data_IF_984740086525
#
_entry.id   IF_984740086525
#
_cell.length_a   1.000
_cell.length_b   1.000
_cell.length_c   1.000
_cell.angle_alpha   90.00
_cell.angle_beta   90.00
_cell.angle_gamma   90.00
#
_symmetry.space_group_name_H-M   'P 1'
#
loop_
_entity.id
_entity.type
_entity.pdbx_description
1 polymer ?
#
# COMPACT_ATOMS: atom_id res chain seq x y z
N UNK A 1 -14.64 -5.79 5.55
CA UNK A 1 -13.65 -4.46 5.95
C UNK A 1 -13.64 -3.46 4.89
N UNK A 2 -13.76 -1.93 5.11
CA UNK A 2 -13.56 -1.29 4.17
C UNK A 2 -12.39 -0.50 3.80
N UNK A 3 -12.02 0.08 2.75
CA UNK A 3 -10.48 1.16 2.44
C UNK A 3 -10.33 1.45 3.97
N UNK A 4 -10.94 2.46 4.75
CA UNK A 4 -10.74 3.15 5.47
C UNK A 4 -10.16 1.82 6.84
N UNK A 5 -10.88 0.92 7.23
CA UNK A 5 -10.30 0.40 8.19
C UNK A 5 -9.18 -0.43 7.13
N UNK A 6 -9.03 -1.18 6.64
CA UNK A 6 -7.42 -1.79 6.19
C UNK A 6 -6.28 -0.41 6.10
N UNK A 7 -6.86 1.19 6.08
CA UNK A 7 -6.08 2.29 6.31
C UNK A 7 -5.07 2.27 7.71
N UNK A 8 -6.64 2.41 8.38
CA UNK A 8 -6.24 1.95 9.84
C UNK A 8 -4.79 1.20 10.55
N UNK A 9 -5.36 -0.49 9.91
CA UNK A 9 -4.81 -1.20 10.06
C UNK A 9 -3.43 -1.68 9.95
N UNK A 10 -3.12 -0.63 8.25
CA UNK A 10 -1.36 -0.60 8.28
C UNK A 10 -1.40 0.40 8.84
N UNK A 11 -1.58 1.50 9.21
CA UNK A 11 -0.98 2.57 10.70
C UNK A 11 -0.50 1.86 11.49
N UNK A 12 -1.23 0.94 12.42
CA UNK A 12 -1.08 0.21 13.51
C UNK A 12 0.14 -0.58 13.34
N UNK A 13 0.24 -1.30 12.47
CA UNK A 13 1.02 -2.05 11.54
C UNK A 13 2.36 -1.56 11.97
N UNK A 14 2.81 -0.55 10.92
CA UNK A 14 4.14 0.44 10.91
C UNK A 14 4.47 0.99 12.04
N UNK A 15 3.49 1.59 12.94
CA UNK A 15 3.89 2.13 14.44
C UNK A 15 4.41 0.50 15.13
N UNK A 16 3.71 -0.95 15.24
CA UNK A 16 4.49 -1.86 15.70
C UNK A 16 5.59 -2.12 15.24
N UNK A 17 6.01 -2.18 13.84
CA UNK A 17 6.94 -1.99 13.12
C UNK A 17 7.98 -1.25 13.42
N UNK A 18 8.11 -0.22 13.84
CA UNK A 18 8.85 1.10 14.66
C UNK A 18 8.98 0.85 15.94
N UNK A 19 8.15 0.26 16.76
CA UNK A 19 8.21 0.65 18.24
C UNK A 19 8.46 -0.62 18.47
N UNK A 20 8.51 -1.77 17.86
CA UNK A 20 8.74 -3.43 18.61
C UNK A 20 10.26 -3.76 17.64
N UNK A 21 10.41 -3.09 16.48
CA UNK A 21 11.14 -3.57 15.87
C UNK A 21 12.11 -3.09 15.69
N UNK A 22 12.39 -1.61 15.66
CA UNK A 22 13.37 -0.67 15.56
C UNK A 22 13.80 -0.10 14.20
N UNK A 23 12.69 -0.17 13.41
CA UNK A 23 13.08 -0.37 11.68
C UNK A 23 12.00 1.17 11.21
N UNK A 24 13.37 2.10 11.64
CA UNK A 24 13.08 3.55 11.16
C UNK A 24 13.42 3.95 9.60
N UNK A 25 13.81 3.35 9.03
CA UNK A 25 13.78 3.29 7.52
C UNK A 25 13.31 2.52 6.75
N UNK A 26 12.96 2.66 5.26
CA UNK A 26 12.68 1.65 4.87
C UNK A 26 13.48 2.08 3.42
N UNK A 27 13.28 1.77 1.90
CA UNK A 27 13.89 1.53 0.44
C UNK A 27 12.56 1.95 0.22
N UNK A 28 11.57 1.63 0.39
CA UNK A 28 10.15 1.52 0.04
C UNK A 28 9.15 0.62 0.70
N UNK A 29 8.03 0.17 0.04
CA UNK A 29 6.66 -0.65 0.16
C UNK A 29 5.97 -0.84 -0.94
N UNK A 30 5.08 -2.27 -0.80
CA UNK A 30 4.62 -2.54 -1.58
C UNK A 30 3.17 -3.23 -0.82
N UNK A 31 2.03 -2.83 -1.34
CA UNK A 31 0.84 -3.15 -0.31
C UNK A 31 -0.04 -4.44 -1.81
N UNK A 32 -0.71 -5.73 -0.92
CA UNK A 32 -1.04 -5.93 -2.01
C UNK A 32 -2.68 -6.19 -1.57
N UNK A 33 -3.80 -5.58 -2.47
CA UNK A 33 -4.74 -5.52 -1.74
C UNK A 33 -5.89 -7.15 -2.66
N UNK A 34 -6.75 -7.60 -2.16
CA UNK A 34 -7.60 -8.97 -2.76
C UNK A 34 -8.97 -8.15 -2.47
N UNK A 35 -9.50 -6.94 -3.12
CA UNK A 35 -10.61 -6.27 -3.40
C UNK A 35 -11.88 -7.78 -3.87
N UNK A 36 -13.04 -7.05 -3.21
CA UNK A 36 -14.62 -7.85 -3.25
C UNK A 36 -15.43 -7.08 -3.14
N UNK A 37 -16.80 -7.65 -3.79
CA UNK A 37 -18.05 -6.92 -3.45
C UNK A 37 -18.44 -6.40 -1.91
N UNK A 38 -17.82 -7.26 -1.19
CA UNK A 38 -18.71 -7.21 0.10
C UNK A 38 -19.55 -8.39 0.42
N UNK A 39 -19.66 -8.87 -0.66
CA UNK A 39 -20.44 -10.59 -0.13
C UNK A 39 -19.60 -11.84 -0.64
N UNK A 40 -18.27 -11.53 -1.22
CA UNK A 40 -17.36 -12.63 -0.87
C UNK A 40 -17.29 -13.36 -1.85
N UNK A 41 -17.48 -12.25 -2.95
CA UNK A 41 -16.96 -12.52 -4.35
C UNK A 41 -15.56 -11.42 -4.98
N UNK A 42 -14.80 -11.94 -5.61
CA UNK A 42 -13.80 -11.37 -5.68
C UNK A 42 -13.65 -10.42 -6.90
N UNK A 43 -13.18 -9.17 -6.93
CA UNK A 43 -13.55 -8.16 -7.43
C UNK A 43 -12.43 -7.94 -8.52
N UNK A 44 -12.59 -7.60 -10.10
CA UNK A 44 -11.44 -6.96 -10.48
C UNK A 44 -11.62 -5.51 -10.74
N UNK A 45 -10.94 -4.48 -10.63
CA UNK A 45 -10.69 -3.23 -10.35
C UNK A 45 -10.16 -2.62 -11.71
N UNK A 46 -11.20 -2.11 -12.85
CA UNK A 46 -10.87 -1.08 -13.90
C UNK A 46 -11.06 0.49 -13.61
N UNK A 47 -10.76 0.93 -14.87
CA UNK A 47 -10.62 2.12 -15.02
C UNK A 47 -11.48 2.91 -15.58
N UNK A 48 -11.57 4.04 -16.06
CA UNK A 48 -12.56 4.40 -16.28
C UNK A 48 -13.21 3.93 -18.44
N UNK A 49 -11.64 3.79 -18.61
CA UNK A 49 -11.81 3.40 -20.23
C UNK A 49 -12.19 1.47 -19.97
N UNK A 50 -12.68 1.13 -18.99
CA UNK A 50 -12.99 -0.38 -18.70
C UNK A 50 -11.22 -1.29 -18.90
N UNK A 51 -10.61 -0.79 -18.74
CA UNK A 51 -8.89 -1.31 -18.76
C UNK A 51 -8.72 -2.07 -17.22
N UNK A 52 -8.28 -2.93 -17.11
CA UNK A 52 -8.05 -3.71 -15.62
C UNK A 52 -7.12 -3.12 -14.96
N UNK A 53 -6.92 -2.97 -13.93
CA UNK A 53 -5.65 -2.09 -13.12
C UNK A 53 -5.03 -3.27 -12.04
N UNK A 54 -4.33 -3.90 -12.48
CA UNK A 54 -3.26 -4.83 -11.40
C UNK A 54 -1.96 -3.79 -10.49
N UNK A 55 -1.94 -2.65 -10.82
CA UNK A 55 -0.79 -2.25 -10.12
C UNK A 55 -1.22 -0.81 -9.93
N UNK A 56 -0.87 -0.03 -8.82
CA UNK A 56 -0.97 1.57 -9.14
C UNK A 56 0.49 1.90 -7.97
N UNK A 57 1.15 2.78 -8.61
CA UNK A 57 2.32 3.41 -8.05
C UNK A 57 1.67 4.65 -7.64
N UNK A 58 2.74 5.16 -6.44
CA UNK A 58 2.27 6.47 -5.64
C UNK A 58 3.68 7.05 -6.16
N UNK A 59 3.27 8.08 -6.64
CA UNK A 59 4.01 9.26 -7.08
C UNK A 59 4.53 10.48 -6.25
N UNK A 60 4.05 10.33 -5.13
CA UNK A 60 4.28 11.35 -4.23
C UNK A 60 5.31 11.87 -4.02
N UNK A 61 5.70 12.79 -3.02
CA UNK A 61 7.16 13.32 -2.71
C UNK A 61 7.60 12.69 -2.00
N UNK A 62 7.63 11.46 -1.04
CA UNK A 62 7.75 10.48 -0.36
C UNK A 62 8.45 9.61 -0.84
N UNK A 63 10.01 9.69 -1.10
CA UNK A 63 11.09 8.95 -2.01
C UNK A 63 12.31 8.62 -0.75
N UNK A 64 12.93 7.36 -0.86
CA UNK A 64 13.95 7.00 -0.25
C UNK A 64 15.26 8.03 -0.81
N UNK A 65 15.86 9.01 0.49
CA UNK A 65 16.89 9.78 -0.37
C UNK A 65 18.15 8.61 -0.87
N UNK A 66 17.98 7.19 -0.56
CA UNK A 66 19.42 6.69 -1.46
C UNK A 66 18.96 6.37 -2.84
N UNK A 67 17.40 6.70 -2.82
CA UNK A 67 16.78 6.62 -4.39
C UNK A 67 17.79 7.75 -5.02
N UNK A 68 18.21 8.76 -4.72
CA UNK A 68 18.67 10.06 -5.09
C UNK A 68 20.24 10.22 -5.05
N UNK A 69 20.88 9.09 -4.40
CA UNK A 69 22.16 8.70 -3.93
C UNK A 69 22.76 7.61 -4.44
N UNK A 70 21.79 6.73 -5.63
CA UNK A 70 22.25 5.55 -5.69
C UNK A 70 22.69 4.40 -5.37
N UNK A 71 22.45 4.85 -4.29
CA UNK A 71 23.18 3.88 -3.03
C UNK A 71 22.22 2.09 -2.63
#
# INVERSE_FOLDING_TARGET
MTILEICQAIVEKLNEVEAEYAVRHTRGATLYINPTNGFGDDVEPVDRSGRRIDKVYSDGPYKSAAMDYKL
#
